data_IF_814438488670
#
_entry.id   IF_814438488670
#
_cell.length_a   1.000
_cell.length_b   1.000
_cell.length_c   1.000
_cell.angle_alpha   90.00
_cell.angle_beta   90.00
_cell.angle_gamma   90.00
#
_symmetry.space_group_name_H-M   'P 1'
#
loop_
_entity.id
_entity.type
_entity.pdbx_description
1 polymer ?
#
# COMPACT_ATOMS: atom_id res chain seq x y z
N UNK A 1 12.51 -15.94 2.54
CA UNK A 1 12.11 -14.34 2.23
C UNK A 1 13.50 -13.77 3.05
N UNK A 2 14.00 -13.17 2.36
CA UNK A 2 14.55 -12.21 2.66
C UNK A 2 14.22 -11.32 3.44
N UNK A 3 14.91 -11.00 4.88
CA UNK A 3 14.28 -9.76 5.59
C UNK A 3 14.12 -8.20 4.56
N UNK A 4 14.76 -8.07 3.78
CA UNK A 4 15.23 -6.82 3.33
C UNK A 4 13.00 -6.65 2.74
N UNK A 5 12.44 -7.29 2.64
CA UNK A 5 11.31 -7.19 2.41
C UNK A 5 10.20 -7.68 3.17
N UNK A 6 10.49 -8.08 4.26
CA UNK A 6 9.73 -7.22 5.74
C UNK A 6 10.28 -6.06 6.15
N UNK A 7 10.82 -6.02 6.09
CA UNK A 7 11.34 -4.44 6.71
C UNK A 7 10.95 -3.26 5.52
N UNK A 8 11.34 -3.22 4.00
CA UNK A 8 10.41 -2.89 3.36
C UNK A 8 8.81 -2.16 3.33
N UNK A 9 8.63 -3.32 3.31
CA UNK A 9 7.23 -3.30 3.84
C UNK A 9 6.45 -3.23 4.79
N UNK A 10 7.09 -2.83 6.45
CA UNK A 10 7.01 -1.82 7.26
C UNK A 10 7.25 -0.56 7.19
N UNK A 11 8.33 -0.11 6.66
CA UNK A 11 8.47 0.70 6.40
C UNK A 11 7.62 1.77 5.62
N UNK A 12 7.07 1.36 4.47
CA UNK A 12 5.92 1.65 3.53
C UNK A 12 4.87 1.51 4.46
N UNK A 13 4.48 0.94 5.46
CA UNK A 13 3.35 1.09 6.25
C UNK A 13 3.62 2.14 6.84
N UNK A 14 4.31 2.56 7.92
CA UNK A 14 4.48 3.38 8.84
C UNK A 14 4.55 4.75 7.87
N UNK A 15 5.25 4.65 6.75
CA UNK A 15 4.93 6.02 6.28
C UNK A 15 3.05 6.31 5.93
N UNK A 16 2.70 5.39 5.29
CA UNK A 16 1.41 5.65 4.48
C UNK A 16 0.42 5.72 6.24
N UNK A 17 0.77 5.12 7.03
CA UNK A 17 -0.20 5.13 7.88
C UNK A 17 -0.22 6.10 8.90
N UNK A 18 1.07 7.21 8.98
CA UNK A 18 1.26 8.32 9.90
C UNK A 18 0.42 8.92 9.80
N UNK A 19 -0.34 9.27 11.20
CA UNK A 19 -1.08 10.83 11.13
C UNK A 19 -0.98 11.44 11.64
N UNK A 20 -0.03 12.22 11.30
CA UNK A 20 0.71 13.34 11.92
C UNK A 20 0.65 14.49 10.67
N UNK A 21 0.08 15.43 10.97
CA UNK A 21 0.04 16.43 9.76
C UNK A 21 1.82 17.50 9.34
N UNK A 22 1.76 17.50 8.37
CA UNK A 22 3.08 17.80 7.93
C UNK A 22 3.15 19.74 8.28
N UNK A 23 3.93 20.25 8.84
CA UNK A 23 4.95 19.44 9.62
C UNK A 23 5.04 19.07 10.92
N UNK A 24 5.13 18.32 11.22
CA UNK A 24 6.56 17.56 11.39
C UNK A 24 6.67 16.14 10.47
N UNK A 25 5.48 15.81 9.90
CA UNK A 25 5.72 14.56 8.66
C UNK A 25 6.17 15.09 7.46
N UNK A 26 6.97 14.07 6.96
CA UNK A 26 7.75 13.72 5.55
C UNK A 26 6.98 14.17 4.79
N UNK A 27 5.76 13.59 4.15
CA UNK A 27 5.20 13.95 3.09
C UNK A 27 3.18 14.09 3.73
N UNK A 28 2.76 15.10 2.76
CA UNK A 28 1.32 15.56 2.60
C UNK A 28 0.86 14.22 2.74
N UNK A 29 -0.32 14.33 3.92
CA UNK A 29 -1.51 13.61 4.15
C UNK A 29 -2.52 12.97 2.59
N UNK A 30 -2.28 14.48 1.20
CA UNK A 30 -2.72 13.70 0.29
C UNK A 30 -2.21 12.91 -0.94
N UNK A 31 -0.40 13.03 -0.65
CA UNK A 31 0.15 12.00 -1.44
C UNK A 31 0.38 11.05 -0.73
N UNK A 32 0.18 10.73 0.15
CA UNK A 32 -0.08 9.25 1.43
C UNK A 32 -1.18 8.30 0.62
N UNK A 33 -2.57 9.10 0.17
CA UNK A 33 -3.41 7.97 -0.66
C UNK A 33 -3.14 7.81 -1.85
N UNK A 34 -2.35 9.07 -2.82
CA UNK A 34 -1.68 8.92 -3.72
C UNK A 34 -0.78 7.60 -3.84
N UNK A 35 0.13 7.40 -3.31
CA UNK A 35 1.29 6.41 -3.12
C UNK A 35 0.81 5.10 -3.07
N UNK A 36 -0.54 5.01 -2.33
CA UNK A 36 -1.16 3.69 -2.03
C UNK A 36 -1.69 2.93 -3.33
N UNK A 37 -2.40 4.20 -4.00
CA UNK A 37 -3.87 4.21 -5.09
C UNK A 37 -2.52 3.55 -6.23
N UNK A 38 -1.46 4.35 -5.88
CA UNK A 38 -0.09 3.76 -7.54
C UNK A 38 0.55 2.68 -7.23
N UNK A 39 0.46 2.05 -5.58
CA UNK A 39 0.64 0.88 -6.00
C UNK A 39 -0.10 -0.71 -6.06
N UNK A 40 -1.60 -0.28 -5.92
CA UNK A 40 -2.66 -1.11 -6.29
C UNK A 40 -2.42 -2.04 -7.94
N UNK A 41 -2.34 -0.72 -9.17
CA UNK A 41 -2.16 -1.47 -10.16
C UNK A 41 -1.12 -2.36 -10.68
N UNK A 42 0.14 -2.22 -10.09
CA UNK A 42 1.25 -3.04 -10.58
C UNK A 42 1.06 -4.17 -9.99
N UNK A 43 0.51 -4.06 -8.45
CA UNK A 43 0.30 -5.46 -7.83
C UNK A 43 -0.78 -6.25 -8.37
N UNK A 44 -1.79 -5.88 -8.68
CA UNK A 44 -2.66 -6.54 -9.30
C UNK A 44 -2.23 -7.05 -10.79
N UNK A 45 -1.86 -6.54 -11.50
CA UNK A 45 -1.05 -6.96 -12.85
C UNK A 45 -0.13 -7.69 -12.75
N UNK A 46 0.74 -8.05 -11.34
CA UNK A 46 1.99 -8.74 -11.55
C UNK A 46 1.17 -10.13 -10.67
N UNK A 47 0.12 -9.74 -9.86
CA UNK A 47 -0.28 -11.34 -9.24
C UNK A 47 -1.43 -11.74 -10.66
N UNK A 48 -1.71 -11.08 -11.37
CA UNK A 48 -2.60 -11.80 -12.61
C UNK A 48 -1.90 -12.59 -13.60
N UNK A 49 -1.11 -11.69 -13.90
CA UNK A 49 0.56 -12.64 -14.60
C UNK A 49 0.79 -13.64 -14.20
N UNK A 50 1.39 -13.49 -12.73
CA UNK A 50 1.61 -14.83 -12.51
C UNK A 50 0.91 -15.69 -12.52
N UNK A 51 -0.62 -15.71 -11.86
CA UNK A 51 -1.80 -16.41 -11.37
C UNK A 51 -1.89 -16.97 -13.44
N UNK A 52 -2.06 -16.28 -13.96
CA UNK A 52 -2.48 -16.79 -15.96
C UNK A 52 -1.33 -17.43 -16.68
N UNK A 53 -0.06 -17.43 -16.08
CA UNK A 53 0.85 -18.15 -16.46
C UNK A 53 0.76 -19.52 -16.78
N UNK A 54 0.85 -20.08 -17.77
CA UNK A 54 0.30 -21.65 -17.91
C UNK A 54 1.59 -22.19 -17.65
N UNK A 55 2.95 -22.16 -17.90
CA UNK A 55 4.27 -22.67 -17.64
C UNK A 55 4.59 -21.99 -16.49
N UNK A 56 5.90 -22.87 -15.70
CA UNK A 56 6.40 -22.58 -14.95
C UNK A 56 6.96 -21.48 -14.65
N UNK A 57 7.50 -20.71 -13.62
CA UNK A 57 8.21 -19.13 -14.34
C UNK A 57 9.68 -19.71 -13.56
N UNK A 58 9.64 -20.38 -12.42
CA UNK A 58 10.70 -20.54 -11.47
C UNK A 58 10.81 -22.10 -12.17
N UNK A 59 11.54 -22.61 -13.11
CA UNK A 59 11.60 -24.01 -13.78
C UNK A 59 13.27 -24.52 -12.84
N UNK A 60 14.27 -23.43 -11.74
CA UNK A 60 15.11 -24.11 -11.33
C UNK A 60 14.87 -25.00 -9.95
N UNK A 61 13.54 -24.87 -9.24
CA UNK A 61 13.26 -25.32 -8.17
C UNK A 61 12.57 -26.68 -8.59
N UNK A 62 11.81 -27.21 -9.86
CA UNK A 62 11.60 -28.81 -10.20
C UNK A 62 13.05 -29.63 -10.92
N UNK A 63 13.96 -29.08 -10.75
CA UNK A 63 15.43 -29.00 -11.13
C UNK A 63 16.43 -29.32 -9.44
N UNK A 64 16.57 -28.65 -8.95
CA UNK A 64 17.07 -28.73 -7.49
C UNK A 64 16.40 -29.32 -6.23
N UNK A 65 15.34 -29.74 -6.91
CA UNK A 65 13.94 -29.70 -5.37
C UNK A 65 13.43 -28.58 -4.78
N UNK A 66 12.29 -29.48 -4.87
CA UNK A 66 11.27 -28.23 -3.96
C UNK A 66 10.88 -28.61 -2.43
N UNK A 67 10.98 -27.55 -1.85
CA UNK A 67 10.26 -28.18 -0.15
C UNK A 67 9.18 -28.29 0.25
N UNK A 68 8.12 -28.50 -0.80
CA UNK A 68 7.26 -29.00 -0.99
C UNK A 68 6.32 -30.38 -2.58
N UNK A 69 6.86 -31.49 -1.93
CA UNK A 69 6.59 -32.42 -3.41
C UNK A 69 5.28 -32.79 -3.84
N UNK A 70 4.24 -32.59 -3.08
CA UNK A 70 2.93 -33.05 -3.08
C UNK A 70 2.38 -31.99 -3.52
N UNK A 71 3.07 -30.37 -3.73
CA UNK A 71 2.00 -29.65 -4.59
C UNK A 71 2.73 -29.30 -6.03
N UNK A 72 1.96 -29.60 -6.92
CA UNK A 72 2.15 -29.05 -8.21
C UNK A 72 2.97 -27.57 -8.43
N UNK A 73 3.97 -27.67 -9.41
CA UNK A 73 4.65 -26.50 -9.39
C UNK A 73 3.78 -25.00 -9.91
N UNK A 74 2.69 -25.71 -10.73
CA UNK A 74 1.79 -24.50 -11.19
C UNK A 74 1.03 -24.15 -10.27
N UNK A 75 0.31 -25.25 -9.16
CA UNK A 75 -0.92 -24.92 -8.22
C UNK A 75 -0.13 -24.41 -7.42
N UNK A 76 0.85 -24.17 -7.10
CA UNK A 76 1.92 -23.36 -6.04
C UNK A 76 1.97 -21.91 -6.35
N UNK A 77 2.37 -21.67 -7.84
CA UNK A 77 2.26 -20.63 -8.97
C UNK A 77 1.10 -19.80 -8.78
N UNK A 78 -0.16 -20.56 -9.06
CA UNK A 78 -1.50 -19.84 -8.75
C UNK A 78 -1.65 -19.21 -7.53
N UNK A 79 -1.86 -20.35 -6.27
CA UNK A 79 -1.82 -19.64 -5.00
C UNK A 79 -1.25 -18.15 -4.69
N UNK A 80 -0.32 -18.45 -5.46
CA UNK A 80 0.81 -17.13 -5.22
C UNK A 80 0.60 -16.47 -5.85
N UNK A 81 0.30 -16.56 -6.95
CA UNK A 81 -0.40 -14.80 -7.71
C UNK A 81 -2.07 -14.55 -7.50
N UNK A 82 -2.82 -15.60 -6.41
CA UNK A 82 -3.77 -15.20 -6.44
C UNK A 82 -3.55 -14.18 -5.03
N UNK A 83 -2.60 -15.29 -4.12
CA UNK A 83 -1.76 -13.89 -2.75
C UNK A 83 -2.18 -12.84 -3.12
N UNK A 84 -0.90 -13.01 -3.98
CA UNK A 84 -0.49 -11.24 -4.41
C UNK A 84 -1.76 -10.52 -4.48
N UNK A 85 -2.44 -10.44 -5.58
CA UNK A 85 -3.43 -10.42 -6.05
C UNK A 85 -4.85 -9.85 -5.13
N UNK A 86 -5.28 -10.52 -4.57
CA UNK A 86 -6.57 -10.21 -3.96
C UNK A 86 -6.32 -9.88 -2.53
N UNK A 87 -5.29 -10.99 -1.23
CA UNK A 87 -5.02 -10.10 -0.20
C UNK A 87 -4.34 -9.08 0.05
N UNK A 88 -3.98 -8.92 -1.17
CA UNK A 88 -2.71 -7.71 -1.42
C UNK A 88 -3.44 -6.42 -1.49
N UNK A 89 -4.35 -6.70 -2.92
CA UNK A 89 -4.99 -5.36 -3.24
C UNK A 89 -5.90 -5.02 -2.12
N UNK A 90 -6.77 -5.90 -1.05
CA UNK A 90 -7.90 -5.96 -0.13
C UNK A 90 -6.68 -5.23 0.99
N UNK A 91 -5.70 -5.44 1.48
CA UNK A 91 -5.10 -4.99 2.33
C UNK A 91 -4.74 -2.85 1.75
N UNK A 92 -4.30 -2.90 0.55
CA UNK A 92 -4.36 -1.65 0.06
C UNK A 92 -5.45 -0.53 -0.09
N UNK A 93 -6.13 -1.53 -0.25
CA UNK A 93 -7.49 -0.66 -0.14
C UNK A 93 -8.20 -0.43 1.38
N UNK A 94 -7.66 -0.76 2.19
CA UNK A 94 -7.84 -0.59 3.69
C UNK A 94 -6.84 0.21 4.04
N UNK A 95 -5.69 0.40 3.63
CA UNK A 95 -4.58 1.12 3.46
C UNK A 95 -5.04 2.71 3.17
N UNK A 96 -5.60 2.47 2.40
CA UNK A 96 -5.91 4.07 1.54
C UNK A 96 -7.55 4.38 2.01
N UNK A 97 -8.07 3.77 2.50
CA UNK A 97 -9.56 4.46 3.40
C UNK A 97 -8.88 5.59 5.14
N UNK A 98 -7.77 4.41 5.85
CA UNK A 98 -7.31 5.12 6.82
C UNK A 98 -6.56 6.28 6.27
N UNK A 99 -5.47 5.97 5.02
CA UNK A 99 -4.57 7.65 5.02
C UNK A 99 -5.91 8.71 4.53
N UNK A 100 -6.74 8.01 3.88
CA UNK A 100 -7.72 9.53 3.26
C UNK A 100 -9.02 9.49 4.80
N UNK A 101 -9.41 9.30 5.18
CA UNK A 101 -10.08 9.17 6.72
C UNK A 101 -8.83 10.55 7.09
N UNK A 102 -7.76 10.30 7.43
CA UNK A 102 -6.70 10.79 8.40
C UNK A 102 -6.73 12.10 7.68
N UNK A 103 -6.49 11.77 6.24
CA UNK A 103 -6.49 13.08 5.48
C UNK A 103 -7.32 14.20 5.71
N UNK A 104 -8.72 13.65 5.48
CA UNK A 104 -9.82 14.35 5.98
C UNK A 104 -10.49 15.22 7.01
N UNK A 105 -10.00 14.95 8.06
CA UNK A 105 -9.49 15.31 9.46
C UNK A 105 -8.52 16.33 9.80
N UNK A 106 -7.26 16.06 9.07
CA UNK A 106 -6.72 16.88 8.92
C UNK A 106 -7.05 18.58 8.32
N UNK A 107 -7.14 18.18 6.90
CA UNK A 107 -7.99 19.01 6.42
C UNK A 107 -9.06 20.54 6.86
N UNK A 108 -10.29 19.40 7.47
CA UNK A 108 -11.10 20.01 8.53
C UNK A 108 -10.90 20.81 9.55
N UNK A 109 -9.27 20.20 10.20
CA UNK A 109 -8.83 21.21 11.33
C UNK A 109 -8.01 22.10 11.17
N UNK A 110 -7.95 22.72 9.76
CA UNK A 110 -6.96 23.33 9.22
C UNK A 110 -7.76 24.30 8.90
N UNK A 111 -8.84 24.33 8.08
CA UNK A 111 -9.74 25.01 7.97
C UNK A 111 -10.53 25.26 8.56
N UNK A 112 -11.07 25.19 10.51
CA UNK A 112 -11.49 25.69 11.09
C UNK A 112 -10.52 26.48 11.85
N UNK A 113 -9.27 26.52 11.75
CA UNK A 113 -8.08 26.99 12.59
C UNK A 113 -8.05 28.48 11.78
N UNK A 114 -7.92 28.13 10.42
CA UNK A 114 -8.15 29.75 9.17
C UNK A 114 -9.10 30.06 9.25
N UNK A 115 -10.49 29.30 9.89
CA UNK A 115 -11.89 30.53 9.54
C UNK A 115 -12.11 31.21 11.44
N UNK A 116 -11.02 30.85 12.23
CA UNK A 116 -10.79 31.78 13.19
C UNK A 116 -9.94 32.95 13.72
N UNK A 117 -8.61 32.50 12.74
CA UNK A 117 -7.72 33.49 12.34
C UNK A 117 -8.58 34.61 11.61
N UNK A 118 -8.83 34.20 10.40
CA UNK A 118 -9.67 34.81 9.90
C UNK A 118 -10.72 36.24 10.52
N UNK A 119 -11.62 35.40 11.49
CA UNK A 119 -12.45 36.15 12.51
C UNK A 119 -11.90 36.81 13.49
N UNK A 120 -10.47 36.52 13.79
CA UNK A 120 -10.18 37.61 14.55
C UNK A 120 -8.81 38.23 13.92
N UNK A 121 -8.63 38.52 12.73
CA UNK A 121 -7.95 39.61 12.39
C UNK A 121 -9.16 40.79 12.42
N UNK A 122 -7.78 42.01 12.93
CA UNK A 122 -8.92 43.15 13.10
C UNK A 122 -9.55 43.80 11.64
N UNK A 123 -10.39 44.24 11.16
CA UNK A 123 -10.91 44.85 10.25
C UNK A 123 -10.05 46.16 9.61
N UNK A 124 -9.34 45.84 8.85
CA UNK A 124 -8.40 47.01 8.44
C UNK A 124 -9.24 47.95 7.78
N UNK A 125 -9.00 49.38 8.97
CA UNK A 125 -10.01 50.18 8.55
C UNK A 125 -9.11 51.38 7.66
#
# INVERSE_FOLDING_TARGET
MNWSMVIDGLLFWWLVLDSRPAPPARLAPGRRVLIVIAAIPPQILLGAYIFFTPHELYPIYSICGRAFTWISPIRDQQIGGLLLWIPGSMMSVIGALIALRHWLRLSARSRLVRERERRAAPAVA
#
